data_IF_262296686781
#
_entry.id   IF_262296686781
#
_cell.length_a   1.000
_cell.length_b   1.000
_cell.length_c   1.000
_cell.angle_alpha   90.00
_cell.angle_beta   90.00
_cell.angle_gamma   90.00
#
_symmetry.space_group_name_H-M   'P 1'
#
loop_
_entity.id
_entity.type
_entity.pdbx_description
1 polymer ?
#
# COMPACT_ATOMS: atom_id res chain seq x y z
N UNK A 1 -40.26 34.63 -14.91
CA UNK A 1 -39.28 34.16 -16.16
C UNK A 1 -38.14 34.14 -15.72
N UNK A 2 -37.46 35.32 -15.34
CA UNK A 2 -36.09 35.28 -14.72
C UNK A 2 -36.06 34.14 -13.75
N UNK A 3 -36.56 34.46 -13.10
CA UNK A 3 -36.59 33.90 -11.68
C UNK A 3 -36.19 31.95 -11.74
N UNK A 4 -37.11 31.88 -12.38
CA UNK A 4 -36.82 29.79 -13.52
C UNK A 4 -35.60 30.06 -13.52
N UNK A 5 -34.94 30.80 -14.76
CA UNK A 5 -34.08 30.43 -15.04
C UNK A 5 -32.53 31.42 -14.03
N UNK A 6 -32.83 31.69 -13.29
CA UNK A 6 -31.74 31.60 -12.28
C UNK A 6 -31.62 30.58 -11.36
N UNK A 7 -32.66 29.90 -11.08
CA UNK A 7 -32.73 28.72 -10.02
C UNK A 7 -32.02 27.75 -10.75
N UNK A 8 -32.37 27.40 -11.79
CA UNK A 8 -32.36 26.75 -13.33
C UNK A 8 -30.72 26.23 -13.14
N UNK A 9 -30.17 27.63 -13.54
CA UNK A 9 -28.89 27.84 -14.04
C UNK A 9 -28.10 27.34 -12.36
N UNK A 10 -28.50 28.06 -11.43
CA UNK A 10 -27.75 27.92 -10.12
C UNK A 10 -27.83 26.10 -9.86
N UNK A 11 -28.68 25.79 -9.69
CA UNK A 11 -28.73 24.09 -9.78
C UNK A 11 -28.03 23.45 -10.86
N UNK A 12 -28.19 23.81 -11.65
CA UNK A 12 -27.38 23.22 -12.87
C UNK A 12 -25.81 23.18 -12.58
N UNK A 13 -25.48 23.89 -12.54
CA UNK A 13 -24.18 24.36 -12.04
C UNK A 13 -23.39 23.72 -10.58
N UNK A 14 -24.57 23.85 -9.36
CA UNK A 14 -24.08 23.44 -8.41
C UNK A 14 -24.33 21.40 -8.67
N UNK A 15 -24.82 20.64 -9.04
CA UNK A 15 -25.23 19.42 -9.43
C UNK A 15 -24.37 18.97 -10.77
N UNK A 16 -23.65 20.05 -11.64
CA UNK A 16 -22.71 19.79 -12.59
C UNK A 16 -21.26 19.84 -11.71
N UNK A 17 -21.09 20.54 -10.95
CA UNK A 17 -20.03 20.66 -9.98
C UNK A 17 -19.17 19.69 -9.16
N UNK A 18 -20.79 19.12 -8.47
CA UNK A 18 -20.71 17.60 -7.85
C UNK A 18 -20.41 16.77 -8.86
N UNK A 19 -21.15 16.55 -9.51
CA UNK A 19 -20.96 15.26 -10.58
C UNK A 19 -18.89 15.34 -11.29
N UNK A 20 -18.85 16.76 -11.83
CA UNK A 20 -17.69 16.73 -12.41
C UNK A 20 -16.23 16.66 -10.83
N UNK A 21 -16.48 17.39 -9.78
CA UNK A 21 -15.47 16.96 -8.92
C UNK A 21 -15.54 15.73 -8.60
N UNK A 22 -16.70 14.58 -8.65
CA UNK A 22 -16.72 12.85 -8.75
C UNK A 22 -16.21 12.51 -9.86
N UNK A 23 -16.03 13.19 -10.70
CA UNK A 23 -15.34 12.77 -12.09
C UNK A 23 -13.96 12.91 -12.41
N UNK A 24 -13.31 13.94 -11.22
CA UNK A 24 -12.07 14.35 -11.43
C UNK A 24 -11.58 13.77 -10.13
N UNK A 25 -12.20 13.29 -9.48
CA UNK A 25 -11.83 12.21 -8.02
C UNK A 25 -11.47 11.25 -8.63
N UNK A 26 -10.16 10.81 -9.27
CA UNK A 26 -9.58 10.06 -9.52
C UNK A 26 -9.76 9.01 -8.15
N UNK A 27 -10.36 7.96 -8.71
CA UNK A 27 -10.77 6.79 -7.72
C UNK A 27 -9.18 6.74 -7.42
N UNK A 28 -8.69 6.73 -5.86
CA UNK A 28 -6.97 6.34 -5.72
C UNK A 28 -7.47 4.93 -5.84
N UNK A 29 -7.21 4.36 -6.75
CA UNK A 29 -6.70 2.55 -7.25
C UNK A 29 -5.56 2.48 -6.15
N UNK A 30 -5.95 1.85 -4.82
CA UNK A 30 -4.81 1.34 -3.67
C UNK A 30 -4.08 0.35 -4.91
N UNK A 31 -3.20 0.49 -5.95
CA UNK A 31 -2.07 -0.47 -6.80
C UNK A 31 -1.23 -0.29 -5.66
N UNK A 32 -0.77 -1.48 -5.03
CA UNK A 32 0.22 -2.37 -4.12
C UNK A 32 0.98 -2.11 -5.72
N UNK A 33 1.92 -0.46 -5.58
CA UNK A 33 3.02 -0.69 -6.43
C UNK A 33 4.01 -1.52 -6.01
N UNK A 34 5.40 -1.22 -6.96
CA UNK A 34 6.78 -1.97 -6.28
C UNK A 34 7.38 -0.96 -4.86
N UNK A 35 7.15 0.70 -5.69
CA UNK A 35 7.50 1.24 -4.17
C UNK A 35 6.86 1.38 -2.86
N UNK A 36 5.38 0.63 -3.20
CA UNK A 36 4.66 0.36 -1.66
C UNK A 36 5.53 -0.77 -1.04
N UNK A 37 5.61 -1.98 -1.58
CA UNK A 37 6.37 -3.22 -0.84
C UNK A 37 7.43 -2.89 -0.17
N UNK A 38 8.22 -1.96 -1.14
CA UNK A 38 9.66 -1.53 -1.32
C UNK A 38 9.84 -0.81 0.34
N UNK A 39 8.80 0.33 0.40
CA UNK A 39 8.67 0.83 1.65
C UNK A 39 7.73 0.45 2.92
N UNK A 40 7.22 -0.55 2.40
CA UNK A 40 6.54 -1.50 3.94
C UNK A 40 7.68 -2.18 4.36
N UNK A 41 8.57 -2.73 3.82
CA UNK A 41 9.89 -3.56 3.72
C UNK A 41 11.03 -2.90 4.60
N UNK A 42 11.14 -1.59 3.93
CA UNK A 42 11.90 -0.77 4.31
C UNK A 42 11.56 0.23 6.45
N UNK A 43 10.17 0.89 6.15
CA UNK A 43 9.77 0.69 7.30
C UNK A 43 9.39 -0.50 8.57
N UNK A 44 9.41 -1.70 7.99
CA UNK A 44 9.72 -2.86 8.83
C UNK A 44 11.06 -3.27 9.43
N UNK A 45 11.81 -3.31 8.70
CA UNK A 45 13.40 -2.90 9.06
C UNK A 45 13.88 -1.71 9.71
N UNK A 46 13.22 -0.92 9.77
CA UNK A 46 13.25 0.97 10.40
C UNK A 46 13.00 0.09 11.80
N UNK A 47 11.67 -0.29 12.10
CA UNK A 47 10.78 -0.50 13.46
C UNK A 47 9.58 0.57 13.07
N UNK A 48 9.16 1.12 12.51
CA UNK A 48 8.28 2.17 12.26
C UNK A 48 6.93 1.64 11.90
N UNK A 49 7.19 0.47 11.43
CA UNK A 49 5.61 -0.08 11.04
C UNK A 49 4.90 -0.80 12.56
N UNK A 50 3.86 -0.52 12.78
CA UNK A 50 2.65 -1.04 13.81
C UNK A 50 2.46 -2.97 12.92
N UNK A 51 1.76 -3.68 14.17
CA UNK A 51 1.78 -4.77 14.14
C UNK A 51 1.07 -4.98 13.16
N UNK A 52 -0.23 -4.24 13.50
CA UNK A 52 -1.84 -4.62 12.48
C UNK A 52 -1.44 -3.49 11.18
N UNK A 53 -0.29 -2.86 10.92
CA UNK A 53 -0.24 -2.58 9.72
C UNK A 53 0.87 -3.85 8.75
N UNK A 54 1.35 -4.18 9.81
CA UNK A 54 2.08 -5.71 8.94
C UNK A 54 1.03 -6.39 9.06
N UNK A 55 0.53 -7.26 9.91
CA UNK A 55 -0.16 -8.49 9.81
C UNK A 55 -1.17 -8.07 8.58
N UNK A 56 -1.95 -6.78 8.26
CA UNK A 56 -2.67 -6.53 7.35
C UNK A 56 -2.23 -6.29 5.81
N UNK A 57 -0.62 -6.12 5.78
CA UNK A 57 0.16 -6.50 4.32
C UNK A 57 0.50 -7.95 4.63
N UNK A 58 0.83 -8.41 5.26
CA UNK A 58 1.21 -10.28 5.16
C UNK A 58 -0.16 -11.33 4.65
N UNK A 59 -1.35 -10.78 5.06
CA UNK A 59 -2.71 -11.35 4.80
C UNK A 59 -3.29 -10.73 3.42
N UNK A 60 -2.78 -9.51 2.83
CA UNK A 60 -3.23 -8.90 1.51
C UNK A 60 -3.01 -9.34 0.57
N UNK A 61 -3.69 -10.50 -0.70
CA UNK A 61 -3.35 -10.86 -1.79
C UNK A 61 -2.80 -9.85 -2.58
N UNK A 62 -1.41 -10.22 -3.35
CA UNK A 62 -1.32 -8.88 -4.66
C UNK A 62 -1.84 -9.92 -5.88
N UNK A 63 -2.86 -9.37 -6.23
CA UNK A 63 -3.37 -10.69 -7.14
C UNK A 63 -2.73 -9.81 -8.66
N UNK A 64 -2.84 -8.60 -8.94
CA UNK A 64 -2.18 -7.86 -10.42
C UNK A 64 -0.37 -8.39 -10.58
N UNK A 65 0.31 -8.38 -9.60
CA UNK A 65 1.32 -9.08 -9.92
C UNK A 65 2.23 -10.45 -9.31
N UNK A 66 2.04 -11.30 -9.98
CA UNK A 66 2.24 -12.77 -8.89
C UNK A 66 3.83 -12.34 -9.01
N UNK A 67 4.78 -11.34 -8.75
CA UNK A 67 6.19 -11.43 -8.48
C UNK A 67 6.22 -10.82 -7.68
N UNK A 68 5.37 -9.69 -6.96
CA UNK A 68 4.88 -8.73 -5.57
C UNK A 68 4.60 -9.81 -4.77
N UNK A 69 3.81 -10.75 -5.28
CA UNK A 69 2.83 -11.44 -4.00
C UNK A 69 3.78 -12.44 -3.76
N UNK A 70 4.67 -13.28 -4.53
CA UNK A 70 5.67 -14.12 -4.37
C UNK A 70 6.45 -13.85 -2.90
N UNK A 71 6.78 -12.27 -3.08
CA UNK A 71 7.54 -11.89 -1.72
C UNK A 71 6.75 -11.28 -1.11
N UNK A 72 5.81 -10.85 -0.87
CA UNK A 72 4.66 -11.09 0.40
C UNK A 72 4.60 -12.10 1.08
N UNK A 73 4.66 -13.34 0.34
CA UNK A 73 4.16 -14.72 0.46
C UNK A 73 5.76 -15.24 1.41
N UNK A 74 6.77 -15.10 1.18
CA UNK A 74 8.12 -14.97 1.23
C UNK A 74 8.13 -14.36 2.89
N UNK A 75 7.71 -13.17 2.94
CA UNK A 75 7.67 -12.54 3.93
C UNK A 75 6.75 -13.01 4.86
N UNK A 76 5.11 -13.62 4.46
CA UNK A 76 4.46 -14.15 5.15
C UNK A 76 5.21 -15.49 6.80
N UNK A 77 6.14 -16.28 5.15
CA UNK A 77 6.42 -17.54 5.79
C UNK A 77 7.80 -17.25 6.25
N UNK A 78 8.51 -15.73 6.65
CA UNK A 78 9.56 -15.48 7.49
C UNK A 78 9.05 -14.87 8.58
N UNK A 79 7.68 -14.21 8.80
CA UNK A 79 7.12 -13.82 9.75
C UNK A 79 6.83 -15.39 10.79
N UNK A 80 5.87 -16.19 10.35
CA UNK A 80 5.39 -17.38 10.99
C UNK A 80 7.09 -18.26 11.35
N UNK A 81 8.02 -18.31 10.85
CA UNK A 81 10.00 -18.75 10.84
C UNK A 81 10.16 -18.04 12.37
N UNK A 82 10.46 -16.73 11.99
CA UNK A 82 11.31 -15.97 13.52
C UNK A 82 10.11 -15.28 14.59
N UNK A 83 9.18 -15.51 14.03
CA UNK A 83 8.09 -14.65 14.42
C UNK A 83 8.24 -12.93 15.38
N UNK A 84 6.93 -12.10 15.32
CA UNK A 84 7.34 -11.05 15.62
C UNK A 84 8.30 -10.69 17.11
N UNK A 85 8.65 -9.70 17.23
CA UNK A 85 8.75 -8.79 18.40
C UNK A 85 8.28 -7.15 18.71
N UNK A 86 7.19 -7.21 19.08
CA UNK A 86 6.75 -5.89 18.95
C UNK A 86 7.57 -5.10 20.13
N UNK A 87 8.25 -3.63 19.86
CA UNK A 87 8.26 -3.05 21.38
C UNK A 87 8.12 -1.31 21.26
N UNK A 88 7.41 -1.31 21.91
CA UNK A 88 6.96 0.48 21.99
C UNK A 88 5.35 0.40 20.99
N UNK A 89 4.49 -0.84 20.96
CA UNK A 89 3.13 -1.36 19.37
C UNK A 89 4.36 -0.82 18.80
N UNK A 90 5.45 -1.46 17.66
CA UNK A 90 6.22 -1.20 16.67
C UNK A 90 6.34 -2.47 16.65
N UNK A 91 6.18 -3.06 15.45
CA UNK A 91 6.10 -4.41 14.89
C UNK A 91 8.15 -4.22 14.45
N UNK A 92 8.88 -5.27 14.91
CA UNK A 92 10.21 -5.92 14.39
C UNK A 92 10.15 -7.34 14.65
N UNK A 93 10.78 -7.80 13.51
CA UNK A 93 11.18 -9.00 13.12
C UNK A 93 12.20 -9.53 14.15
N UNK A 94 12.67 -10.66 14.59
CA UNK A 94 14.09 -11.21 15.65
C UNK A 94 14.79 -10.98 14.32
N UNK A 95 16.01 -10.91 14.89
CA UNK A 95 17.34 -10.78 13.97
C UNK A 95 17.49 -11.57 12.80
N UNK A 96 16.76 -13.17 13.13
CA UNK A 96 17.25 -13.90 11.51
C UNK A 96 16.33 -13.46 10.86
N UNK A 97 14.86 -13.32 11.01
CA UNK A 97 14.05 -12.46 9.86
C UNK A 97 14.50 -11.36 9.46
N UNK A 98 15.26 -10.31 10.14
CA UNK A 98 15.92 -9.00 9.86
C UNK A 98 16.17 -9.07 8.84
N UNK A 99 17.44 -10.67 8.27
CA UNK A 99 18.28 -10.86 7.41
C UNK A 99 17.44 -11.07 6.61
N UNK A 100 16.53 -12.29 6.31
CA UNK A 100 16.04 -12.61 5.35
C UNK A 100 15.27 -11.32 4.38
N UNK A 101 14.31 -10.43 5.32
CA UNK A 101 13.66 -9.43 4.88
C UNK A 101 15.06 -8.17 4.11
N UNK A 102 15.64 -8.08 4.62
CA UNK A 102 16.71 -7.29 3.51
C UNK A 102 16.99 -8.19 2.73
N UNK A 103 17.35 -9.30 2.58
CA UNK A 103 17.75 -10.01 1.30
C UNK A 103 16.59 -9.79 0.37
N UNK A 104 15.07 -9.82 0.78
CA UNK A 104 14.02 -9.49 0.05
C UNK A 104 13.92 -8.23 -0.50
N UNK A 105 13.77 -7.60 0.01
CA UNK A 105 14.36 -6.20 0.03
C UNK A 105 15.73 -5.81 -1.50
N UNK A 106 16.74 -6.36 -1.05
CA UNK A 106 17.64 -6.23 -1.93
C UNK A 106 17.17 -6.78 -3.50
N UNK A 107 16.91 -8.08 -3.37
CA UNK A 107 15.74 -8.85 -4.40
C UNK A 107 15.44 -8.01 -5.55
N UNK A 108 13.91 -7.00 -5.02
CA UNK A 108 13.32 -6.45 -5.40
C UNK A 108 14.09 -5.21 -6.00
N UNK A 109 14.39 -4.53 -5.01
CA UNK A 109 15.27 -3.24 -6.08
C UNK A 109 15.79 -3.97 -7.27
N UNK A 110 16.65 -5.23 -7.45
CA UNK A 110 17.54 -5.18 -8.32
C UNK A 110 16.89 -6.12 -9.11
N UNK A 111 15.27 -6.46 -9.15
CA UNK A 111 14.43 -6.96 -10.24
C UNK A 111 13.62 -5.54 -10.90
N UNK A 112 13.11 -4.47 -10.07
CA UNK A 112 12.78 -2.95 -10.10
C UNK A 112 13.73 -2.92 -11.42
N UNK A 113 14.90 -2.62 -10.73
CA UNK A 113 16.30 -1.96 -11.98
C UNK A 113 16.11 -2.76 -12.94
N UNK A 114 15.97 -3.77 -13.25
CA UNK A 114 15.70 -4.60 -14.79
C UNK A 114 14.37 -4.10 -15.34
N UNK A 115 13.51 -3.46 -15.16
CA UNK A 115 12.23 -3.13 -15.92
C UNK A 115 12.30 -2.01 -15.96
N UNK A 116 13.24 -0.88 -15.94
CA UNK A 116 13.46 -0.13 -16.62
C UNK A 116 14.12 0.34 -17.75
#
# INVERSE_FOLDING_TARGET
MAEFLVVFVVTFLVVGGVALAMMLGRTPVYRPDEAHVQSVLTRMLDGELTENEWEFFINMPIHHDPTLDDVREKCRLTNEEYGLWARHGRARLKEGGQIRLRHLLNNLEQGGAKLF
#
